data_IF_930217575970
#
_entry.id   IF_930217575970
#
_cell.length_a   1.000
_cell.length_b   1.000
_cell.length_c   1.000
_cell.angle_alpha   90.00
_cell.angle_beta   90.00
_cell.angle_gamma   90.00
#
_symmetry.space_group_name_H-M   'P 1'
#
loop_
_entity.id
_entity.type
_entity.pdbx_description
1 polymer ?
#
# COMPACT_ATOMS: atom_id res chain seq x y z
N UNK A 1 46.71 -2.52 23.96
CA UNK A 1 46.10 -2.22 22.56
C UNK A 1 44.80 -2.53 22.50
N UNK A 2 44.00 -2.14 23.43
CA UNK A 2 42.35 -2.33 23.12
C UNK A 2 41.79 -2.25 21.48
N UNK A 3 41.37 -2.68 21.14
CA UNK A 3 40.86 -2.74 20.15
C UNK A 3 39.33 -2.23 19.98
N UNK A 4 38.70 -1.44 19.13
CA UNK A 4 37.27 -0.57 19.25
C UNK A 4 36.71 -1.84 19.45
N UNK A 5 35.78 -1.79 20.24
CA UNK A 5 34.65 -2.34 20.44
C UNK A 5 33.51 -2.44 19.16
N UNK A 6 33.30 -3.36 18.29
CA UNK A 6 32.33 -2.98 17.23
C UNK A 6 31.23 -3.30 18.00
N UNK A 7 30.30 -2.21 18.00
CA UNK A 7 28.65 -2.42 18.33
C UNK A 7 28.52 -3.92 17.19
N UNK A 8 27.42 -4.69 17.85
CA UNK A 8 27.29 -5.91 17.69
C UNK A 8 26.16 -4.65 16.73
N UNK A 9 25.46 -4.53 15.68
CA UNK A 9 24.00 -4.65 15.37
C UNK A 9 23.51 -5.31 15.50
N UNK A 10 22.08 -5.49 16.76
CA UNK A 10 21.51 -6.72 17.17
C UNK A 10 20.95 -7.27 15.95
N UNK A 11 21.38 -8.86 16.44
CA UNK A 11 21.24 -9.75 15.14
C UNK A 11 19.48 -9.68 14.95
N UNK A 12 18.73 -9.90 14.28
CA UNK A 12 17.47 -10.16 13.99
C UNK A 12 17.02 -11.31 15.06
N UNK A 13 15.82 -11.61 15.35
CA UNK A 13 15.43 -12.44 16.72
C UNK A 13 15.19 -13.81 15.36
N UNK A 14 15.95 -14.55 16.08
CA UNK A 14 16.17 -16.23 16.28
C UNK A 14 15.22 -17.02 16.21
N UNK A 15 13.65 -16.00 17.31
CA UNK A 15 12.76 -17.04 17.31
C UNK A 15 11.50 -16.10 17.02
N UNK A 16 11.09 -16.51 15.52
CA UNK A 16 9.68 -16.24 15.00
C UNK A 16 8.67 -17.21 14.58
N UNK A 17 7.45 -16.48 14.27
CA UNK A 17 6.10 -17.25 13.46
C UNK A 17 6.36 -16.95 12.09
N UNK A 18 6.54 -17.21 11.02
CA UNK A 18 6.44 -16.54 9.79
C UNK A 18 5.39 -17.55 8.90
N UNK A 19 4.31 -16.93 8.51
CA UNK A 19 3.25 -17.38 8.07
C UNK A 19 2.88 -17.31 6.46
N UNK A 20 3.23 -17.56 5.26
CA UNK A 20 2.90 -16.90 4.07
C UNK A 20 1.58 -16.87 3.84
N UNK A 21 1.08 -16.10 3.39
CA UNK A 21 -0.45 -15.62 2.85
C UNK A 21 -1.26 -17.08 2.02
N UNK A 22 -1.10 -17.40 1.81
CA UNK A 22 -2.11 -18.51 1.07
C UNK A 22 -2.38 -17.85 -0.45
N UNK A 23 -1.45 -17.18 -1.59
CA UNK A 23 -2.17 -16.46 -2.78
C UNK A 23 -1.71 -16.99 -3.61
N UNK A 24 -2.07 -17.25 -5.02
CA UNK A 24 -1.34 -17.25 -6.04
C UNK A 24 -0.76 -16.19 -6.52
N UNK A 25 0.71 -15.62 -7.07
CA UNK A 25 1.09 -14.72 -7.73
C UNK A 25 1.44 -14.86 -9.50
N UNK A 26 1.18 -14.26 -10.61
CA UNK A 26 1.68 -14.81 -11.38
C UNK A 26 1.88 -12.92 -11.84
N UNK A 27 2.92 -12.88 -12.47
CA UNK A 27 3.82 -11.81 -12.58
C UNK A 27 4.77 -11.71 -14.04
N UNK A 28 4.71 -10.47 -14.58
CA UNK A 28 5.02 -10.69 -15.80
C UNK A 28 4.12 -9.58 -17.15
N UNK A 29 4.64 -8.81 -18.17
CA UNK A 29 4.55 -8.81 -18.90
C UNK A 29 3.31 -9.06 -20.35
N UNK A 30 2.06 -8.91 -20.08
CA UNK A 30 0.87 -8.96 -21.29
C UNK A 30 0.20 -10.87 -20.21
N UNK A 31 0.68 -10.77 -18.87
CA UNK A 31 -0.14 -11.58 -17.82
C UNK A 31 -1.68 -11.61 -17.51
N UNK A 32 -1.87 -10.60 -17.87
CA UNK A 32 -3.53 -10.46 -18.16
C UNK A 32 -3.97 -11.38 -19.21
N UNK A 33 -3.12 -12.15 -20.06
CA UNK A 33 -3.93 -12.83 -20.90
C UNK A 33 -4.03 -14.13 -20.52
N UNK A 34 -3.14 -14.78 -18.96
CA UNK A 34 -3.45 -15.76 -18.59
C UNK A 34 -5.01 -16.08 -17.39
N UNK A 35 -5.42 -14.74 -17.14
CA UNK A 35 -6.61 -14.56 -16.10
C UNK A 35 -7.42 -15.81 -16.71
N UNK A 36 -7.66 -15.95 -17.91
CA UNK A 36 -8.41 -17.33 -18.11
C UNK A 36 -8.39 -18.25 -17.36
N UNK A 37 -6.71 -18.57 -17.24
CA UNK A 37 -6.31 -19.50 -16.41
C UNK A 37 -6.38 -20.05 -14.79
N UNK A 38 -6.32 -18.42 -14.47
CA UNK A 38 -6.38 -18.19 -13.01
C UNK A 38 -8.00 -18.58 -13.10
N UNK A 39 -8.83 -18.30 -13.64
CA UNK A 39 -10.41 -18.84 -13.61
C UNK A 39 -10.57 -20.00 -13.45
N UNK A 40 -9.91 -21.26 -14.42
CA UNK A 40 -9.78 -22.46 -14.32
C UNK A 40 -9.15 -23.42 -13.11
N UNK A 41 -8.55 -22.48 -12.31
CA UNK A 41 -7.55 -22.85 -11.54
C UNK A 41 -8.89 -22.69 -10.16
N UNK A 42 -9.21 -21.68 -10.11
CA UNK A 42 -10.28 -21.25 -8.88
C UNK A 42 -11.67 -22.04 -8.84
N UNK A 43 -12.15 -22.62 -10.18
CA UNK A 43 -13.23 -23.14 -10.93
C UNK A 43 -14.08 -21.51 -11.09
N UNK A 44 -13.97 -21.00 -11.04
CA UNK A 44 -15.07 -19.63 -11.49
C UNK A 44 -15.42 -19.75 -12.90
N UNK A 45 -16.77 -19.67 -13.03
CA UNK A 45 -17.53 -19.53 -14.72
C UNK A 45 -18.35 -18.09 -14.09
N UNK A 46 -18.60 -17.29 -13.88
CA UNK A 46 -19.14 -16.03 -13.82
C UNK A 46 -18.72 -15.32 -13.20
N UNK A 47 -17.57 -13.76 -13.23
CA UNK A 47 -17.29 -13.17 -12.70
C UNK A 47 -17.25 -11.82 -12.92
N UNK A 48 -17.66 -11.26 -11.70
CA UNK A 48 -17.96 -9.43 -11.84
C UNK A 48 -16.56 -9.13 -11.95
N UNK A 49 -16.15 -7.98 -12.92
CA UNK A 49 -14.94 -7.07 -13.23
C UNK A 49 -15.74 -6.17 -12.52
N UNK A 50 -14.43 -5.52 -11.28
CA UNK A 50 -14.63 -4.45 -10.92
C UNK A 50 -13.46 -3.12 -11.65
N UNK A 51 -13.58 -2.37 -11.40
CA UNK A 51 -13.17 -0.89 -12.05
C UNK A 51 -13.32 0.32 -10.98
N UNK A 52 -12.64 1.48 -11.34
CA UNK A 52 -13.13 2.68 -11.28
C UNK A 52 -13.38 3.35 -12.53
N UNK A 53 -14.46 4.69 -13.12
CA UNK A 53 -14.94 4.54 -13.92
C UNK A 53 -13.77 5.20 -14.74
N UNK A 54 -12.69 5.82 -14.57
CA UNK A 54 -11.92 6.43 -15.21
C UNK A 54 -10.91 5.19 -15.83
N UNK A 55 -11.16 3.65 -15.20
CA UNK A 55 -10.47 2.56 -15.76
C UNK A 55 -11.44 1.34 -16.42
N UNK A 56 -12.52 2.07 -16.63
CA UNK A 56 -13.56 1.11 -17.08
C UNK A 56 -13.65 0.52 -18.67
N UNK A 57 -12.61 1.69 -19.81
CA UNK A 57 -11.79 0.92 -20.93
C UNK A 57 -11.06 -0.24 -20.39
N UNK A 58 -9.73 0.01 -19.88
CA UNK A 58 -9.03 -1.00 -18.83
C UNK A 58 -9.72 -1.93 -18.94
N UNK A 59 -10.61 -2.12 -18.03
CA UNK A 59 -11.19 -3.33 -17.20
C UNK A 59 -12.13 -4.02 -17.85
N UNK A 60 -12.46 -3.07 -19.09
CA UNK A 60 -13.83 -4.16 -20.37
C UNK A 60 -12.66 -5.24 -21.16
N UNK A 61 -11.48 -4.36 -21.93
CA UNK A 61 -10.88 -5.04 -22.34
C UNK A 61 -9.71 -6.24 -21.52
N UNK A 62 -9.91 -6.02 -20.36
CA UNK A 62 -9.53 -7.35 -19.64
C UNK A 62 -10.50 -8.42 -19.59
N UNK A 63 -11.55 -8.00 -19.84
CA UNK A 63 -13.18 -8.72 -19.20
C UNK A 63 -13.30 -9.49 -21.15
N UNK A 64 -12.96 -8.90 -21.93
CA UNK A 64 -13.10 -9.16 -23.17
C UNK A 64 -12.18 -10.72 -23.33
N UNK A 65 -11.18 -10.57 -22.45
CA UNK A 65 -10.44 -12.06 -22.79
C UNK A 65 -10.97 -13.19 -21.82
N UNK A 66 -11.99 -13.21 -21.22
CA UNK A 66 -12.42 -14.70 -20.50
C UNK A 66 -13.41 -15.15 -21.46
N UNK A 67 -13.45 -14.70 -22.68
CA UNK A 67 -14.72 -15.33 -23.18
C UNK A 67 -16.08 -15.16 -22.61
N UNK A 68 -17.37 -16.23 -22.62
CA UNK A 68 -18.51 -15.96 -22.08
C UNK A 68 -18.84 -15.86 -20.20
N UNK A 69 -17.10 -15.64 -19.60
CA UNK A 69 -17.55 -15.83 -18.30
C UNK A 69 -17.15 -14.53 -17.62
N UNK A 70 -16.98 -13.51 -18.40
CA UNK A 70 -17.83 -12.08 -17.88
C UNK A 70 -19.26 -11.87 -17.34
N UNK A 71 -19.64 -12.07 -16.18
CA UNK A 71 -20.81 -11.93 -15.83
C UNK A 71 -21.62 -10.46 -15.58
N UNK A 72 -20.35 -9.10 -15.88
CA UNK A 72 -20.68 -8.32 -16.13
C UNK A 72 -19.35 -7.11 -15.02
N UNK A 73 -19.44 -5.58 -15.53
CA UNK A 73 -18.43 -5.01 -15.34
C UNK A 73 -19.19 -3.70 -14.77
N UNK A 74 -18.45 -3.88 -13.15
CA UNK A 74 -19.21 -2.37 -12.37
C UNK A 74 -17.55 -1.40 -12.31
N UNK A 75 -18.22 -0.41 -12.98
CA UNK A 75 -16.92 0.87 -12.94
C UNK A 75 -17.27 1.53 -11.76
N UNK A 76 -17.93 1.18 -10.48
CA UNK A 76 -18.24 2.31 -9.25
C UNK A 76 -17.16 2.37 -8.34
N UNK A 77 -16.18 1.91 -8.50
CA UNK A 77 -15.47 1.56 -7.75
C UNK A 77 -14.15 3.54 -6.85
N UNK A 78 -14.62 3.80 -6.17
CA UNK A 78 -14.13 5.07 -5.27
C UNK A 78 -13.55 4.74 -3.93
N UNK A 79 -12.68 6.05 -3.86
CA UNK A 79 -11.98 5.96 -2.60
C UNK A 79 -12.57 6.19 -1.33
N UNK A 80 -12.25 5.37 -0.67
CA UNK A 80 -12.39 4.71 0.71
C UNK A 80 -13.65 3.94 0.84
N UNK A 81 -14.06 3.36 -0.31
CA UNK A 81 -15.00 1.90 -0.10
C UNK A 81 -16.11 2.18 0.39
N UNK A 82 -16.99 2.91 0.17
CA UNK A 82 -18.64 3.86 0.43
C UNK A 82 -19.54 2.82 1.00
N UNK A 83 -19.92 2.24 2.20
CA UNK A 83 -20.70 1.21 1.95
C UNK A 83 -21.91 0.71 1.28
N UNK A 84 -22.40 1.97 0.61
CA UNK A 84 -23.70 1.91 -0.58
C UNK A 84 -22.97 1.54 -1.64
N UNK A 85 -21.80 1.81 -2.27
CA UNK A 85 -21.24 1.41 -3.36
C UNK A 85 -20.86 -0.04 -3.09
N UNK A 86 -20.23 -0.88 -2.19
CA UNK A 86 -20.33 -1.88 -1.69
C UNK A 86 -21.10 -2.90 -1.90
N UNK A 87 -22.64 -2.35 -1.17
CA UNK A 87 -24.34 -2.56 -1.50
C UNK A 87 -24.28 -2.75 -2.68
N UNK A 88 -24.12 -1.66 -3.98
CA UNK A 88 -24.61 -2.06 -4.81
C UNK A 88 -23.63 -3.09 -5.75
N UNK A 89 -22.56 -2.68 -5.70
CA UNK A 89 -21.74 -3.94 -6.11
C UNK A 89 -21.77 -4.91 -6.24
N UNK A 90 -22.27 -5.59 -4.56
CA UNK A 90 -23.03 -6.70 -4.06
C UNK A 90 -24.11 -7.33 -4.50
N UNK A 91 -25.37 -6.61 -4.93
CA UNK A 91 -26.61 -6.67 -5.09
C UNK A 91 -26.09 -7.03 -6.88
N UNK A 92 -25.02 -6.32 -7.47
CA UNK A 92 -25.42 -6.76 -9.07
C UNK A 92 -23.83 -7.64 -9.02
N UNK A 93 -23.35 -8.26 -8.16
CA UNK A 93 -22.89 -9.74 -8.44
C UNK A 93 -24.34 -10.42 -7.99
N UNK A 94 -24.44 -10.74 -7.12
CA UNK A 94 -26.34 -11.73 -6.99
C UNK A 94 -26.75 -11.79 -7.86
N UNK A 95 -27.17 -10.18 -8.44
CA UNK A 95 -28.39 -10.88 -9.96
C UNK A 95 -27.72 -11.29 -10.83
N UNK A 96 -26.22 -11.19 -11.03
CA UNK A 96 -25.88 -11.70 -12.66
C UNK A 96 -25.60 -12.90 -12.16
N UNK A 97 -25.40 -13.81 -11.04
CA UNK A 97 -25.04 -15.10 -10.50
C UNK A 97 -23.45 -15.19 -10.31
N UNK A 98 -22.49 -14.07 -9.89
CA UNK A 98 -21.02 -13.83 -10.04
C UNK A 98 -21.03 -15.18 -8.70
N UNK A 99 -19.62 -16.49 -9.10
CA UNK A 99 -19.37 -16.91 -8.27
C UNK A 99 -17.79 -16.64 -7.48
N UNK A 100 -17.17 -15.11 -8.66
CA UNK A 100 -16.05 -14.32 -8.02
C UNK A 100 -16.30 -13.28 -8.75
N UNK A 101 -14.86 -12.07 -8.07
CA UNK A 101 -14.70 -10.99 -8.77
C UNK A 101 -13.29 -10.76 -9.49
N UNK A 102 -12.99 -10.11 -10.35
CA UNK A 102 -12.13 -9.72 -10.71
C UNK A 102 -11.78 -8.45 -10.48
N UNK A 103 -10.73 -7.55 -9.61
CA UNK A 103 -10.79 -6.38 -9.41
C UNK A 103 -9.10 -5.84 -10.13
N UNK A 104 -9.85 -5.01 -11.15
CA UNK A 104 -8.79 -4.37 -12.46
C UNK A 104 -8.68 -3.15 -12.04
N UNK A 105 -7.52 -2.84 -11.00
CA UNK A 105 -7.10 -1.45 -10.79
C UNK A 105 -6.52 -1.03 -9.54
N UNK A 106 -6.78 -0.22 -8.45
CA UNK A 106 -5.78 0.52 -7.90
C UNK A 106 -6.44 -0.08 -6.17
N UNK A 107 -5.92 0.52 -5.19
CA UNK A 107 -6.60 0.66 -3.67
C UNK A 107 -7.98 0.66 -3.70
N UNK A 108 -8.85 1.37 -4.01
CA UNK A 108 -10.19 1.62 -4.51
C UNK A 108 -10.96 0.69 -4.96
N UNK A 109 -10.15 0.25 -6.08
CA UNK A 109 -11.18 -1.07 -6.91
C UNK A 109 -11.23 -2.62 -5.77
N UNK A 110 -9.66 -2.63 -5.32
CA UNK A 110 -9.42 -4.06 -4.73
C UNK A 110 -9.91 -3.64 -3.55
N UNK A 111 -10.44 -3.20 -2.69
CA UNK A 111 -11.19 -2.68 -1.66
C UNK A 111 -12.61 -2.92 -1.58
N UNK A 112 -12.90 -2.39 -3.01
CA UNK A 112 -14.31 -2.94 -3.40
C UNK A 112 -14.73 -4.26 -3.62
N UNK A 113 -13.54 -5.22 -3.96
CA UNK A 113 -13.06 -6.44 -4.55
C UNK A 113 -13.39 -7.26 -2.50
N UNK A 114 -12.61 -6.81 -1.98
CA UNK A 114 -12.12 -7.18 -0.42
C UNK A 114 -13.67 -7.36 0.04
N UNK A 115 -14.51 -5.93 0.10
CA UNK A 115 -15.95 -5.10 1.05
C UNK A 115 -17.01 -7.00 0.45
N UNK A 116 -16.98 -6.74 -0.96
CA UNK A 116 -17.88 -7.96 -1.26
C UNK A 116 -17.84 -9.42 -0.69
N UNK A 117 -16.08 -9.42 -0.69
CA UNK A 117 -16.00 -10.72 -0.41
C UNK A 117 -15.98 -10.78 1.15
N UNK A 118 -15.90 -9.86 1.95
CA UNK A 118 -16.24 -10.12 3.45
C UNK A 118 -17.47 -10.15 3.91
N UNK A 119 -18.58 -9.63 2.86
CA UNK A 119 -20.33 -9.55 2.61
C UNK A 119 -20.77 -10.77 2.15
N UNK A 120 -20.20 -11.13 1.23
CA UNK A 120 -20.67 -12.47 0.07
C UNK A 120 -19.91 -14.21 0.08
N UNK A 121 -18.51 -13.42 0.71
CA UNK A 121 -17.70 -14.71 0.47
C UNK A 121 -17.36 -15.13 -1.27
N UNK A 122 -17.39 -13.69 -1.89
CA UNK A 122 -16.63 -14.26 -3.13
C UNK A 122 -15.48 -13.95 -3.44
N UNK A 123 -14.91 -14.89 -3.77
CA UNK A 123 -13.25 -14.51 -4.00
C UNK A 123 -12.78 -13.47 -4.81
N UNK A 124 -11.73 -13.53 -4.48
CA UNK A 124 -11.05 -12.25 -5.40
C UNK A 124 -9.76 -12.48 -6.48
N UNK A 125 -9.86 -12.34 -7.34
CA UNK A 125 -8.63 -12.26 -8.43
C UNK A 125 -8.11 -10.90 -9.04
N UNK A 126 -7.19 -10.41 -8.29
CA UNK A 126 -6.64 -8.77 -8.16
C UNK A 126 -5.72 -8.97 -9.26
N UNK A 127 -5.94 -7.85 -10.32
CA UNK A 127 -5.02 -7.51 -10.96
C UNK A 127 -4.98 -5.73 -10.64
N UNK A 128 -3.52 -5.54 -10.16
CA UNK A 128 -3.40 -3.95 -9.54
C UNK A 128 -2.70 -3.13 -10.69
N UNK A 129 -3.38 -1.96 -11.02
CA UNK A 129 -2.84 -0.79 -11.94
C UNK A 129 -2.12 0.46 -11.25
N UNK A 130 -1.69 -0.31 -9.77
CA UNK A 130 -1.25 0.82 -9.32
C UNK A 130 -0.10 -0.02 -8.50
N UNK A 131 0.89 0.70 -7.48
CA UNK A 131 1.93 0.68 -6.56
C UNK A 131 0.91 0.53 -4.97
N UNK A 132 0.51 0.29 -4.82
CA UNK A 132 -0.50 0.01 -3.60
C UNK A 132 -0.53 -1.01 -2.56
N UNK A 133 -0.12 -1.58 -2.93
CA UNK A 133 0.15 -2.99 -1.77
C UNK A 133 -1.16 -3.39 -1.61
N UNK A 134 -2.92 -2.92 -1.63
CA UNK A 134 -3.33 -3.25 -0.83
C UNK A 134 -3.71 -5.30 -1.50
N UNK A 135 -3.82 -5.71 -2.44
CA UNK A 135 -4.19 -7.02 -2.92
C UNK A 135 -3.20 -7.83 -2.26
N UNK A 136 -2.08 -7.33 -1.32
CA UNK A 136 -1.29 -8.78 -0.69
C UNK A 136 -1.85 -8.88 0.67
N UNK A 137 -3.16 -8.30 0.78
CA UNK A 137 -2.93 -7.84 2.62
C UNK A 137 -4.45 -8.83 3.00
N UNK A 138 -4.61 -8.85 4.05
CA UNK A 138 -6.23 -9.45 4.74
C UNK A 138 -6.71 -8.66 5.15
N UNK A 139 -5.99 -7.15 5.26
CA UNK A 139 -6.99 -6.23 5.70
C UNK A 139 -8.02 -5.57 4.66
N UNK A 140 -8.78 -5.03 5.10
CA UNK A 140 -10.41 -4.32 4.36
C UNK A 140 -10.45 -3.04 5.21
N UNK A 141 -11.37 -1.99 4.82
CA UNK A 141 -11.76 -0.87 5.13
C UNK A 141 -12.95 -0.27 4.16
N UNK A 142 -13.77 0.05 5.08
CA UNK A 142 -14.97 0.74 3.95
C UNK A 142 -15.67 1.63 4.94
N UNK A 143 -16.48 2.79 4.52
CA UNK A 143 -16.79 3.91 4.99
C UNK A 143 -18.36 3.60 5.15
N UNK A 144 -18.75 4.06 6.52
CA UNK A 144 -20.03 4.26 6.63
C UNK A 144 -20.67 5.06 7.60
N UNK A 145 -21.40 6.07 7.11
CA UNK A 145 -21.55 7.63 7.37
C UNK A 145 -20.65 8.24 7.79
N UNK A 146 -19.35 8.56 6.75
CA UNK A 146 -18.30 9.05 7.05
C UNK A 146 -17.16 8.52 8.27
N UNK A 147 -17.78 7.39 9.12
CA UNK A 147 -16.78 6.89 9.53
C UNK A 147 -15.56 5.82 9.02
N UNK A 148 -14.60 5.47 8.79
CA UNK A 148 -13.85 4.44 8.37
C UNK A 148 -13.92 3.17 9.03
N UNK A 149 -14.60 1.86 8.56
CA UNK A 149 -13.96 1.05 9.62
C UNK A 149 -13.00 0.00 8.69
N UNK A 150 -12.39 -0.60 9.48
CA UNK A 150 -11.26 -1.30 8.93
C UNK A 150 -10.85 -2.73 9.96
N UNK A 151 -10.46 -3.74 9.79
CA UNK A 151 -10.08 -5.13 10.07
C UNK A 151 -9.40 -5.89 9.59
N UNK A 152 -9.28 -7.47 9.44
CA UNK A 152 -8.65 -8.09 9.01
C UNK A 152 -9.05 -8.91 9.33
N UNK A 153 -9.30 -10.11 7.99
CA UNK A 153 -9.95 -10.93 8.21
C UNK A 153 -8.89 -11.54 6.36
N UNK A 154 -9.04 -13.41 6.61
CA UNK A 154 -8.31 -13.85 5.40
C UNK A 154 -9.74 -14.44 4.38
N UNK A 155 -10.65 -13.70 4.42
CA UNK A 155 -11.66 -13.80 3.12
C UNK A 155 -11.61 -12.93 2.35
N UNK A 156 -10.91 -11.68 2.81
CA UNK A 156 -10.66 -10.85 1.84
C UNK A 156 -9.61 -10.80 0.90
N UNK A 157 -8.39 -12.04 1.50
CA UNK A 157 -7.32 -11.67 0.66
C UNK A 157 -7.45 -12.29 -0.91
N UNK A 158 -7.05 -12.32 -1.76
CA UNK A 158 -7.06 -12.11 -2.69
C UNK A 158 -6.69 -13.85 -3.17
N UNK A 159 -7.32 -14.35 -3.99
CA UNK A 159 -7.11 -15.93 -4.16
C UNK A 159 -5.46 -16.18 -5.34
N UNK A 160 -5.96 -15.04 -6.19
CA UNK A 160 -4.97 -15.01 -7.15
C UNK A 160 -4.58 -13.26 -7.40
N UNK A 161 -3.38 -12.84 -7.41
CA UNK A 161 -2.97 -11.78 -7.94
C UNK A 161 -1.94 -12.12 -9.18
N UNK A 162 -2.35 -11.22 -10.49
CA UNK A 162 -1.82 -10.69 -12.05
C UNK A 162 -0.99 -9.71 -11.67
N UNK A 163 0.34 -9.21 -11.42
CA UNK A 163 1.05 -8.69 -12.08
C UNK A 163 1.16 -8.36 -13.05
N UNK A 164 0.55 -7.03 -14.10
CA UNK A 164 1.26 -7.17 -15.38
C UNK A 164 1.79 -5.26 -15.65
N UNK A 165 3.00 -5.33 -15.57
CA UNK A 165 3.55 -3.70 -15.33
C UNK A 165 3.06 -3.05 -17.18
N UNK A 166 2.05 -3.82 -18.24
CA UNK A 166 1.66 -3.29 -19.02
C UNK A 166 0.91 -2.17 -18.57
N UNK A 167 -0.42 -2.69 -17.59
CA UNK A 167 -1.31 -2.12 -17.03
C UNK A 167 -1.22 -0.33 -16.48
N UNK A 168 0.49 -0.66 -15.89
CA UNK A 168 0.62 0.52 -15.11
C UNK A 168 1.44 1.94 -15.90
N UNK A 169 1.78 1.46 -17.39
CA UNK A 169 1.89 2.30 -18.44
C UNK A 169 1.47 3.54 -18.21
N UNK A 170 0.10 3.54 -18.40
CA UNK A 170 -0.86 4.61 -18.00
C UNK A 170 -1.41 5.71 -16.80
N UNK A 171 -0.31 4.90 -16.07
CA UNK A 171 -0.40 5.59 -14.26
C UNK A 171 0.42 7.05 -14.34
N UNK A 172 -0.30 7.79 -14.06
CA UNK A 172 0.09 9.17 -14.10
C UNK A 172 1.40 8.92 -13.08
N UNK A 173 2.26 9.82 -13.78
CA UNK A 173 3.30 9.69 -12.84
C UNK A 173 3.86 10.51 -11.22
N UNK A 174 2.61 11.53 -11.38
CA UNK A 174 2.87 11.63 -9.67
C UNK A 174 2.14 10.88 -8.49
N UNK A 175 1.08 9.64 -9.25
CA UNK A 175 0.26 8.26 -8.83
C UNK A 175 1.80 7.37 -8.78
N UNK A 176 2.31 7.67 -9.77
CA UNK A 176 3.43 6.51 -9.57
C UNK A 176 4.07 6.65 -8.70
N UNK A 177 4.85 7.77 -8.15
CA UNK A 177 5.96 8.63 -7.00
C UNK A 177 5.19 8.34 -6.17
N UNK A 178 3.70 8.67 -5.62
CA UNK A 178 3.29 8.46 -4.51
C UNK A 178 2.53 7.12 -4.16
N UNK A 179 2.47 6.56 -4.88
CA UNK A 179 1.94 5.08 -4.38
C UNK A 179 3.25 3.99 -4.16
N UNK A 180 4.07 4.04 -4.43
CA UNK A 180 5.58 3.85 -5.02
C UNK A 180 6.24 4.33 -3.69
N UNK A 181 5.53 5.22 -3.33
CA UNK A 181 6.59 6.03 -2.08
C UNK A 181 5.59 5.30 -0.23
N UNK A 182 4.04 5.57 -0.84
CA UNK A 182 3.65 4.33 0.17
C UNK A 182 3.69 3.23 0.17
N UNK A 183 4.09 2.39 -0.70
CA UNK A 183 4.74 1.26 -0.80
C UNK A 183 6.48 1.13 -0.17
N UNK A 184 7.11 1.59 0.05
CA UNK A 184 8.21 2.16 1.13
C UNK A 184 7.83 2.42 2.22
N UNK A 185 6.62 2.63 2.30
CA UNK A 185 6.35 3.36 4.02
C UNK A 185 5.84 1.79 4.45
N UNK A 186 5.33 0.84 3.57
CA UNK A 186 4.83 -0.77 4.60
C UNK A 186 5.70 -1.29 4.48
N UNK A 187 7.07 -1.19 3.93
CA UNK A 187 8.41 -1.88 4.08
C UNK A 187 9.02 -1.31 5.01
N UNK A 188 9.51 -0.22 5.73
CA UNK A 188 9.74 0.45 6.70
C UNK A 188 8.93 0.81 8.04
N UNK A 189 7.49 0.67 8.07
CA UNK A 189 7.21 -0.14 9.52
C UNK A 189 7.52 -1.61 9.25
N UNK A 190 7.01 -2.59 8.22
CA UNK A 190 7.46 -3.86 8.56
C UNK A 190 8.71 -4.05 9.21
N UNK A 191 9.91 -3.05 8.87
CA UNK A 191 10.94 -3.56 9.34
C UNK A 191 11.22 -3.25 10.75
N UNK A 192 10.78 -2.57 11.50
CA UNK A 192 10.50 -2.50 12.77
C UNK A 192 8.99 -2.96 13.56
N UNK A 193 8.32 -3.65 12.45
CA UNK A 193 7.51 -3.95 13.46
C UNK A 193 7.65 -5.04 14.47
N UNK A 194 6.80 -5.18 15.80
CA UNK A 194 7.08 -6.29 16.66
C UNK A 194 7.19 -8.18 15.94
N UNK A 195 6.09 -7.73 14.91
CA UNK A 195 5.78 -9.54 14.46
C UNK A 195 6.67 -9.48 13.33
N UNK A 196 8.09 -8.70 13.03
CA UNK A 196 8.69 -8.93 11.66
C UNK A 196 9.57 -9.99 11.96
N UNK A 197 10.03 -10.95 10.98
CA UNK A 197 11.17 -11.60 10.53
C UNK A 197 11.78 -11.72 9.87
N UNK A 198 13.09 -12.47 9.81
CA UNK A 198 14.40 -12.05 8.76
C UNK A 198 13.75 -12.36 7.68
N UNK A 199 12.60 -13.30 6.59
CA UNK A 199 12.53 -13.48 5.50
C UNK A 199 11.39 -12.04 5.35
N UNK A 200 10.55 -11.41 6.20
CA UNK A 200 10.14 -10.11 6.14
C UNK A 200 10.98 -9.07 5.66
N UNK A 201 12.51 -8.98 6.66
CA UNK A 201 13.38 -8.31 6.22
C UNK A 201 13.89 -7.92 4.92
N UNK A 202 14.21 -9.04 4.71
CA UNK A 202 14.40 -9.38 3.18
C UNK A 202 14.05 -9.04 2.26
N UNK A 203 11.97 -9.08 2.15
CA UNK A 203 11.20 -8.90 1.28
C UNK A 203 10.70 -7.04 1.32
N UNK A 204 10.63 -6.51 2.57
CA UNK A 204 11.36 -4.93 2.92
C UNK A 204 12.09 -4.49 1.90
N UNK A 205 13.24 -4.65 2.64
CA UNK A 205 14.46 -4.31 2.33
C UNK A 205 14.55 -3.91 0.52
N UNK A 206 14.55 -5.26 -0.35
CA UNK A 206 14.21 -5.73 -1.62
C UNK A 206 12.96 -4.44 -1.77
N UNK A 207 12.22 -4.60 -1.67
CA UNK A 207 10.97 -3.99 -1.70
C UNK A 207 11.10 -2.63 -1.63
N UNK A 208 11.88 -1.76 -1.00
CA UNK A 208 12.16 -0.74 -0.72
C UNK A 208 13.09 -0.09 -1.86
N UNK A 209 13.79 -1.24 -1.62
CA UNK A 209 15.38 -1.04 -2.90
C UNK A 209 14.54 -0.79 -4.53
N UNK A 210 13.92 -2.06 -4.83
CA UNK A 210 13.01 -1.77 -6.48
C UNK A 210 12.14 -0.39 -6.68
N UNK A 211 11.41 -0.11 -5.42
CA UNK A 211 10.90 0.79 -5.52
C UNK A 211 11.65 2.29 -6.31
N UNK A 212 12.46 2.69 -4.83
CA UNK A 212 13.22 3.56 -5.24
C UNK A 212 14.24 3.87 -6.49
N UNK A 213 14.46 2.55 -6.59
CA UNK A 213 15.44 2.59 -8.06
C UNK A 213 14.67 2.68 -9.49
N UNK A 214 13.67 2.22 -9.55
CA UNK A 214 12.49 2.38 -10.40
C UNK A 214 11.78 3.81 -10.56
N UNK A 215 11.45 4.39 -9.51
CA UNK A 215 10.74 5.56 -9.56
C UNK A 215 11.31 6.64 -10.68
N UNK A 216 12.39 6.98 -11.01
CA UNK A 216 13.71 8.04 -11.43
C UNK A 216 13.21 7.31 -12.70
N UNK A 217 13.18 6.28 -12.97
CA UNK A 217 13.18 5.94 -14.94
C UNK A 217 11.72 6.14 -15.02
N UNK A 218 11.05 5.60 -14.27
CA UNK A 218 9.35 6.35 -14.89
C UNK A 218 9.16 7.51 -14.87
N UNK A 219 10.21 8.25 -14.19
CA UNK A 219 10.03 10.34 -14.09
C UNK A 219 10.14 10.31 -15.46
N UNK A 220 11.42 9.93 -16.03
CA UNK A 220 12.40 10.08 -17.29
C UNK A 220 11.13 9.64 -17.80
N UNK A 221 11.06 8.65 -17.87
CA UNK A 221 10.34 7.71 -18.85
C UNK A 221 8.92 6.73 -18.79
N UNK A 222 7.76 7.76 -18.97
CA UNK A 222 6.25 6.98 -18.37
C UNK A 222 6.60 5.57 -18.69
N UNK A 223 7.17 5.39 -19.78
CA UNK A 223 6.74 3.78 -20.49
C UNK A 223 7.49 3.15 -20.84
N UNK A 224 8.58 3.01 -19.74
CA UNK A 224 9.55 2.33 -19.25
C UNK A 224 9.48 1.41 -18.91
N UNK A 225 9.19 -0.28 -19.75
CA UNK A 225 8.83 -1.03 -18.96
C UNK A 225 9.30 -2.04 -18.15
N UNK A 226 10.70 -1.82 -18.01
CA UNK A 226 11.70 -2.49 -17.54
C UNK A 226 11.47 -2.00 -15.64
N UNK A 227 11.44 -0.06 -15.93
CA UNK A 227 11.11 0.48 -14.32
C UNK A 227 9.49 -0.02 -14.09
N UNK A 228 8.72 -0.05 -14.88
CA UNK A 228 6.98 -0.04 -14.43
C UNK A 228 7.22 -1.78 -13.64
N UNK A 229 8.34 -2.82 -14.57
CA UNK A 229 7.95 -3.95 -13.67
C UNK A 229 8.64 -4.34 -12.83
N UNK A 230 9.84 -3.44 -12.64
CA UNK A 230 10.41 -3.11 -11.09
C UNK A 230 9.70 -2.72 -10.08
N UNK A 231 8.62 -1.30 -10.32
CA UNK A 231 8.50 -0.82 -9.30
C UNK A 231 7.20 -1.26 -8.70
N UNK A 232 6.59 -2.31 -9.46
CA UNK A 232 5.81 -3.41 -9.56
C UNK A 232 5.84 -4.25 -8.74
N UNK A 233 7.17 -4.98 -8.96
CA UNK A 233 7.59 -5.93 -8.43
C UNK A 233 7.97 -5.04 -6.60
N UNK A 234 8.40 -4.17 -6.89
CA UNK A 234 8.76 -3.76 -5.01
C UNK A 234 7.18 -3.53 -4.32
N UNK A 235 6.33 -2.99 -4.78
CA UNK A 235 4.77 -3.07 -4.35
C UNK A 235 4.54 -4.09 -4.04
N UNK A 236 4.33 -5.67 -5.13
CA UNK A 236 4.42 -6.64 -4.27
C UNK A 236 5.03 -7.25 -2.99
N UNK A 237 6.33 -6.89 -3.15
CA UNK A 237 7.24 -7.22 -1.80
C UNK A 237 6.56 -6.10 -0.98
N UNK A 238 6.28 -4.95 -0.92
CA UNK A 238 5.93 -3.92 0.30
C UNK A 238 4.57 -4.33 0.45
N UNK A 239 3.96 -5.00 -0.03
CA UNK A 239 2.26 -5.19 0.51
C UNK A 239 2.53 -6.62 0.94
N UNK A 240 2.90 -7.09 0.40
CA UNK A 240 3.21 -8.83 1.12
C UNK A 240 3.73 -8.58 2.77
N UNK A 241 4.71 -8.09 2.81
CA UNK A 241 5.37 -7.16 4.37
C UNK A 241 3.88 -6.65 5.31
N UNK A 242 3.20 -6.13 4.46
CA UNK A 242 2.29 -4.95 5.07
C UNK A 242 0.84 -5.80 5.57
N UNK A 243 1.11 -7.48 4.78
CA UNK A 243 -0.39 -8.21 4.60
C UNK A 243 0.41 -8.98 6.25
N UNK A 244 1.63 -9.28 6.09
CA UNK A 244 2.31 -10.19 7.26
C UNK A 244 2.27 -9.46 8.40
N UNK A 245 2.71 -7.79 8.32
CA UNK A 245 3.00 -7.23 10.02
C UNK A 245 1.94 -6.04 10.31
N UNK A 246 2.46 -5.86 11.47
CA UNK A 246 1.26 -5.09 12.36
C UNK A 246 2.13 -3.55 12.20
N UNK A 247 1.04 -2.79 12.00
CA UNK A 247 1.66 -1.32 11.21
C UNK A 247 1.52 -0.60 12.86
N UNK A 248 2.11 0.86 12.67
CA UNK A 248 2.77 1.42 13.64
C UNK A 248 2.27 2.95 13.41
N UNK A 249 3.01 3.99 14.12
CA UNK A 249 2.95 5.64 14.34
C UNK A 249 2.43 6.01 12.35
N UNK A 250 3.52 5.82 11.58
CA UNK A 250 2.88 6.48 10.53
C UNK A 250 1.39 5.69 9.94
N UNK A 251 1.13 4.55 9.50
CA UNK A 251 -0.19 4.45 9.21
C UNK A 251 -1.36 4.99 10.51
N UNK A 252 -0.65 4.82 11.47
CA UNK A 252 -1.94 5.36 12.16
C UNK A 252 -2.16 6.79 11.67
N UNK A 253 -1.16 7.74 11.30
CA UNK A 253 -1.67 8.89 11.69
C UNK A 253 -1.73 9.45 10.40
N UNK A 254 -1.39 8.45 9.15
CA UNK A 254 -2.31 8.49 7.82
C UNK A 254 -3.46 8.07 8.09
N UNK A 255 -3.80 7.20 8.26
CA UNK A 255 -5.42 6.85 8.94
C UNK A 255 -6.54 8.14 9.04
N UNK A 256 -5.52 8.14 10.72
CA UNK A 256 -6.45 9.50 11.39
C UNK A 256 -6.72 10.32 10.14
N UNK A 257 -5.10 11.50 9.42
CA UNK A 257 -5.57 12.47 8.94
C UNK A 257 -6.40 12.23 7.52
N UNK A 258 -6.35 10.76 6.77
CA UNK A 258 -7.37 10.20 5.66
C UNK A 258 -8.67 10.77 6.13
N UNK A 259 -9.06 9.79 7.35
CA UNK A 259 -10.48 9.86 7.53
C UNK A 259 -11.05 11.24 8.36
N UNK A 260 -10.10 11.70 8.91
CA UNK A 260 -10.64 13.22 9.50
C UNK A 260 -10.47 14.28 8.60
N UNK A 261 -9.52 14.61 7.55
CA UNK A 261 -9.68 15.66 6.45
C UNK A 261 -10.30 15.26 5.12
N UNK A 262 -10.08 13.94 4.83
CA UNK A 262 -10.28 13.56 3.61
C UNK A 262 -8.80 13.41 2.69
N UNK A 263 -7.65 13.63 3.33
CA UNK A 263 -6.47 13.96 2.60
C UNK A 263 -6.47 12.67 1.75
N UNK A 264 -5.84 12.89 0.61
CA UNK A 264 -5.47 11.88 -0.59
C UNK A 264 -4.74 11.08 -0.02
N UNK A 265 -4.79 9.58 0.44
CA UNK A 265 -3.69 8.45 0.73
C UNK A 265 -2.84 8.41 0.43
N UNK A 266 -2.16 8.36 -0.76
CA UNK A 266 -0.65 7.75 -0.87
C UNK A 266 0.17 9.51 -0.98
N UNK A 267 -0.24 10.73 -1.11
CA UNK A 267 0.50 11.61 -1.31
C UNK A 267 0.61 11.66 0.73
N UNK A 268 -0.36 11.38 1.45
CA UNK A 268 -0.27 11.65 2.65
C UNK A 268 1.07 10.65 3.13
N UNK A 269 0.99 9.72 3.29
CA UNK A 269 1.80 8.52 3.39
C UNK A 269 3.22 9.08 2.91
N UNK A 270 3.02 9.78 1.97
CA UNK A 270 4.70 10.23 1.37
C UNK A 270 5.09 11.35 1.84
N UNK A 271 3.99 12.39 2.43
CA UNK A 271 4.51 13.54 3.47
C UNK A 271 4.96 13.09 4.68
N UNK A 272 3.99 12.42 5.41
CA UNK A 272 4.38 11.89 6.92
C UNK A 272 5.15 10.83 6.89
N UNK A 273 5.80 9.95 5.91
CA UNK A 273 7.29 9.27 5.87
C UNK A 273 8.47 9.63 6.81
N UNK A 274 8.60 10.66 5.82
CA UNK A 274 10.30 10.67 6.34
C UNK A 274 10.20 11.43 7.55
N UNK A 275 9.18 12.31 8.10
CA UNK A 275 9.05 12.65 9.50
C UNK A 275 8.95 11.44 10.43
N UNK A 276 7.81 10.49 10.22
CA UNK A 276 7.70 9.24 11.11
C UNK A 276 9.25 8.50 11.35
N UNK A 277 10.15 8.49 10.05
CA UNK A 277 11.40 8.03 10.27
C UNK A 277 12.42 8.28 10.77
N UNK A 278 12.60 9.54 11.15
CA UNK A 278 13.31 10.59 11.68
C UNK A 278 13.01 10.37 13.16
N UNK A 279 11.82 10.25 13.63
CA UNK A 279 11.25 9.82 14.42
C UNK A 279 11.46 8.60 15.38
N UNK A 280 11.13 7.47 14.37
CA UNK A 280 11.62 6.12 15.38
C UNK A 280 12.74 5.53 14.94
N UNK A 281 13.55 5.53 13.42
CA UNK A 281 14.98 5.04 13.30
C UNK A 281 15.91 5.06 14.07
N UNK A 282 16.29 5.89 15.15
CA UNK A 282 17.46 6.14 16.32
C UNK A 282 16.84 5.06 17.49
N UNK A 283 15.12 4.54 17.56
CA UNK A 283 14.89 3.25 18.64
C UNK A 283 14.79 2.21 17.72
N UNK A 284 15.31 2.18 16.06
CA UNK A 284 15.29 0.92 15.67
C UNK A 284 16.57 0.56 14.57
N UNK A 285 17.53 0.39 15.35
CA UNK A 285 18.72 0.24 14.51
C UNK A 285 18.85 -0.79 13.42
N UNK A 286 18.25 -2.07 13.70
CA UNK A 286 17.84 -2.89 12.47
C UNK A 286 17.45 -2.19 11.49
N UNK A 287 15.73 -1.41 11.43
CA UNK A 287 15.02 -0.96 10.17
C UNK A 287 16.04 0.32 9.15
N UNK A 288 17.05 1.06 10.39
CA UNK A 288 17.74 2.13 9.63
C UNK A 288 18.97 1.37 8.95
N UNK A 289 19.97 0.37 9.58
CA UNK A 289 20.38 -0.33 8.48
C UNK A 289 20.16 -0.92 7.34
N UNK A 290 18.65 -1.53 7.71
CA UNK A 290 18.29 -2.30 6.46
C UNK A 290 17.48 -1.09 5.09
N UNK A 291 17.25 0.14 5.60
CA UNK A 291 16.90 1.21 5.25
C UNK A 291 17.85 1.83 4.42
N UNK A 292 19.03 2.50 5.21
CA UNK A 292 20.46 2.61 4.51
C UNK A 292 20.97 2.00 2.94
N UNK A 293 20.92 0.22 3.66
CA UNK A 293 21.13 -0.31 2.31
C UNK A 293 20.10 -0.29 0.89
N UNK A 294 19.07 -0.02 1.70
CA UNK A 294 17.81 0.12 0.49
C UNK A 294 17.98 1.52 -0.71
N UNK A 295 18.13 2.37 0.62
CA UNK A 295 18.06 4.04 -0.34
C UNK A 295 19.22 3.95 -0.61
N UNK A 296 20.63 3.88 -0.18
CA UNK A 296 22.02 4.42 -0.24
C UNK A 296 21.99 5.57 0.23
N UNK A 297 21.68 6.01 1.21
CA UNK A 297 22.12 7.01 2.32
C UNK A 297 21.63 6.86 3.58
N UNK A 298 22.75 7.43 4.73
CA UNK A 298 22.82 7.04 5.99
C UNK A 298 21.84 8.12 6.70
N UNK A 299 21.50 9.20 5.95
CA UNK A 299 20.35 10.07 6.19
C UNK A 299 18.94 9.77 5.73
N UNK A 300 18.42 8.67 5.87
CA UNK A 300 17.40 7.95 5.50
C UNK A 300 15.91 8.93 5.53
N UNK A 301 16.10 9.59 6.58
CA UNK A 301 14.55 10.53 6.38
C UNK A 301 15.03 12.06 5.91
N UNK A 302 16.34 12.25 5.62
CA UNK A 302 16.68 13.55 5.01
C UNK A 302 16.12 13.34 3.31
N UNK A 303 17.13 12.01 3.21
CA UNK A 303 17.41 11.33 1.54
C UNK A 303 15.72 11.15 0.75
N UNK A 304 14.72 10.56 1.79
CA UNK A 304 13.65 9.62 1.24
C UNK A 304 12.56 11.70 0.89
N UNK A 305 12.86 12.13 2.04
CA UNK A 305 12.10 13.75 1.77
C UNK A 305 13.05 14.62 0.42
N UNK A 306 14.09 14.63 0.29
CA UNK A 306 15.01 15.03 -1.00
C UNK A 306 14.01 14.71 -2.16
N UNK A 307 14.41 13.05 -2.56
CA UNK A 307 14.03 12.30 -3.30
C UNK A 307 12.63 12.50 -3.46
N UNK A 308 11.22 12.66 -2.20
CA UNK A 308 10.26 12.78 -2.99
C UNK A 308 10.01 14.06 -3.48
N UNK A 309 10.99 15.29 -3.07
CA UNK A 309 10.74 16.79 -4.10
C UNK A 309 11.33 16.29 -5.25
N UNK A 310 12.31 15.91 -5.51
CA UNK A 310 12.98 15.63 -6.34
C UNK A 310 12.17 14.99 -8.22
N UNK A 311 11.48 14.26 -7.18
CA UNK A 311 10.44 13.38 -8.06
C UNK A 311 9.10 14.14 -8.18
N UNK A 312 8.72 15.51 -7.69
CA UNK A 312 8.11 16.03 -7.99
C UNK A 312 6.20 15.56 -6.88
N UNK A 313 6.40 14.90 -5.91
CA UNK A 313 5.90 14.79 -5.42
C UNK A 313 5.69 15.90 -4.05
N UNK A 314 4.30 16.17 -3.27
CA UNK A 314 4.21 17.03 -2.22
C UNK A 314 4.83 16.60 -1.36
N UNK A 315 5.08 17.59 -0.65
CA UNK A 315 6.36 17.78 0.89
C UNK A 315 5.54 18.27 2.30
N UNK A 316 4.11 18.74 1.81
CA UNK A 316 3.72 19.06 3.38
C UNK A 316 2.39 18.93 2.92
N UNK A 317 1.76 18.60 4.43
CA UNK A 317 0.22 18.05 4.80
C UNK A 317 -0.48 19.54 4.11
N UNK A 318 -0.01 20.91 4.29
CA UNK A 318 -0.53 22.59 3.82
C UNK A 318 -1.02 21.90 2.19
N UNK A 319 -0.24 21.69 1.44
CA UNK A 319 -0.56 21.23 0.23
C UNK A 319 -1.57 20.70 -0.09
N UNK A 320 -1.50 19.49 0.81
CA UNK A 320 -2.77 18.31 0.92
C UNK A 320 -4.28 18.88 1.43
N UNK A 321 -4.00 20.34 1.84
CA UNK A 321 -5.42 20.58 2.19
C UNK A 321 -5.77 20.93 3.57
N UNK A 322 -4.27 20.32 5.02
CA UNK A 322 -4.60 19.80 5.67
C UNK A 322 -5.04 21.43 6.49
N UNK A 323 -6.09 21.57 7.27
CA UNK A 323 -5.92 22.85 8.05
C UNK A 323 -5.23 23.15 9.13
N UNK A 324 -4.79 24.69 9.38
CA UNK A 324 -3.33 25.00 10.34
C UNK A 324 -3.88 24.68 11.33
N UNK A 325 -5.02 24.66 12.11
CA UNK A 325 -5.43 24.28 13.50
C UNK A 325 -6.08 22.38 13.38
N UNK A 326 -5.92 21.98 12.49
CA UNK A 326 -5.86 20.42 12.47
C UNK A 326 -5.12 19.59 13.36
N UNK A 327 -4.01 19.98 13.76
CA UNK A 327 -3.18 19.01 14.86
C UNK A 327 -3.13 18.77 15.93
N UNK A 328 -3.77 19.46 16.40
CA UNK A 328 -4.65 18.79 17.99
C UNK A 328 -5.55 17.73 17.81
N UNK A 329 -6.00 17.51 16.64
CA UNK A 329 -7.41 16.81 16.71
C UNK A 329 -6.82 15.24 16.08
N UNK A 330 -5.74 15.62 14.97
CA UNK A 330 -5.22 14.25 15.19
C UNK A 330 -3.73 13.39 16.44
N UNK A 331 -3.38 14.28 16.69
CA UNK A 331 -2.81 14.22 18.10
C UNK A 331 -3.83 13.40 19.47
N UNK A 332 -4.91 14.14 19.19
CA UNK A 332 -5.80 13.66 20.24
C UNK A 332 -6.14 12.39 20.16
N UNK A 333 -6.40 12.23 18.69
CA UNK A 333 -6.87 10.43 18.09
C UNK A 333 -5.74 9.42 17.91
N UNK A 334 -4.47 10.37 17.92
CA UNK A 334 -3.84 9.23 18.11
C UNK A 334 -3.07 8.46 19.47
N UNK A 335 -3.18 9.22 20.04
CA UNK A 335 -3.03 8.60 21.54
C UNK A 335 -3.90 8.04 22.51
N UNK A 336 -5.44 8.19 21.62
CA UNK A 336 -6.27 7.16 22.31
C UNK A 336 -6.18 5.55 22.69
N UNK A 337 -5.58 5.34 21.49
CA UNK A 337 -5.85 4.02 21.78
C UNK A 337 -4.27 3.56 21.53
N UNK A 338 -3.50 2.34 22.08
CA UNK A 338 -2.49 2.01 21.81
C UNK A 338 -1.71 1.27 20.66
N UNK A 339 -0.86 1.50 20.30
CA UNK A 339 -0.41 0.64 18.80
C UNK A 339 1.01 0.65 19.24
N UNK A 340 1.49 -0.67 18.84
CA UNK A 340 3.46 -0.87 18.61
C UNK A 340 4.08 -0.30 17.64
N UNK A 341 5.41 0.95 18.77
CA UNK A 341 6.12 1.33 17.90
C UNK A 341 7.44 1.13 18.46
N UNK A 342 8.12 1.56 17.96
CA UNK A 342 9.91 1.10 18.29
C UNK A 342 9.85 2.27 19.37
N UNK A 343 9.44 3.76 19.33
CA UNK A 343 9.77 4.91 20.16
C UNK A 343 8.61 4.99 20.58
N UNK A 344 8.74 5.74 22.36
CA UNK A 344 7.56 5.81 23.07
C UNK A 344 6.75 7.17 22.19
N UNK A 345 5.85 7.07 21.83
CA UNK A 345 4.91 8.23 21.25
C UNK A 345 4.08 9.35 22.56
N UNK A 346 4.76 10.58 22.78
CA UNK A 346 3.55 11.67 23.76
C UNK A 346 3.07 12.00 22.96
N UNK A 347 2.13 13.02 22.90
CA UNK A 347 1.42 14.15 22.10
C UNK A 347 2.54 14.92 21.72
N UNK A 348 3.38 15.58 22.55
CA UNK A 348 4.40 16.85 22.26
C UNK A 348 5.17 16.13 21.29
N UNK A 349 5.32 15.08 21.10
CA UNK A 349 6.20 14.46 20.05
C UNK A 349 5.93 14.30 18.36
N UNK A 350 4.56 13.93 18.81
CA UNK A 350 3.41 13.62 17.91
C UNK A 350 2.62 15.57 16.74
N UNK A 351 2.99 16.47 17.54
CA UNK A 351 2.46 17.01 17.56
C UNK A 351 3.75 17.96 16.88
N UNK A 352 4.96 17.82 17.47
CA UNK A 352 6.29 18.45 16.20
C UNK A 352 6.36 18.01 15.01
N UNK A 353 6.33 16.67 14.82
CA UNK A 353 6.35 15.94 13.53
C UNK A 353 5.54 15.93 12.85
N UNK A 354 4.50 16.09 13.49
CA UNK A 354 3.00 17.31 12.55
C UNK A 354 3.05 18.25 12.12
N UNK A 355 3.75 19.43 12.73
CA UNK A 355 4.13 20.47 12.62
C UNK A 355 4.56 20.99 12.09
N UNK A 356 6.10 19.78 11.66
CA UNK A 356 7.25 19.66 10.36
C UNK A 356 6.77 19.45 9.19
N UNK A 357 6.09 18.01 9.22
CA UNK A 357 5.09 17.57 7.80
C UNK A 357 3.57 18.65 7.62
N UNK A 358 3.73 19.61 8.29
CA UNK A 358 2.68 20.59 8.00
C UNK A 358 3.01 21.48 7.31
N UNK A 359 4.06 21.95 7.54
CA UNK A 359 5.20 23.37 6.91
C UNK A 359 5.62 22.57 6.02
N UNK A 360 6.60 21.74 5.84
CA UNK A 360 7.06 20.89 4.34
C UNK A 360 8.71 21.10 5.02
N UNK A 361 8.88 20.99 6.12
CA UNK A 361 9.95 21.31 6.63
C UNK A 361 10.78 19.91 6.47
N UNK A 362 12.23 19.89 5.80
CA UNK A 362 12.97 18.39 5.88
C UNK A 362 13.18 18.13 7.30
N UNK A 363 13.42 16.99 7.34
CA UNK A 363 13.47 16.28 8.80
C UNK A 363 15.03 16.00 8.94
N UNK A 364 15.17 15.99 9.76
CA UNK A 364 17.31 16.07 10.42
C UNK A 364 16.73 14.97 11.19
#
# INVERSE_FOLDING_TARGET
MTGPGGSRIAAPSTRFIYESLPMRVTFGRGRTADLRSELDHLGLDRVLVLSTPEQQTTARKVADGFGGRCAGVFPGAVMHVPVDVADQAGRLASELGADGCVAVGGGSTIGLGKAIALRRGLPIIAVPTTYAGSEMTPIWGVTERGVKHTGRDRIVLPRSVIYDPELTTSLPIGLSVTSGLNAVAHAAEALYAPDTSPILDLMAEEGARSIVTALPHIVESPTDHDGRADALRGAWLCGAVLGATTMSLHHKLCHILGGTFGLPHAETHTVVLPHVLAFNLPAAPHAAAALERALGDADIAGALWDYARDLGAPTSLRELGMPPDGIDEVVRQAITVPYANPRETSAAAISQLLLAAQQGLRPT
#
